data_IF_691003893289
#
_entry.id   IF_691003893289
#
_cell.length_a   1.000
_cell.length_b   1.000
_cell.length_c   1.000
_cell.angle_alpha   90.00
_cell.angle_beta   90.00
_cell.angle_gamma   90.00
#
_symmetry.space_group_name_H-M   'P 1'
#
loop_
_entity.id
_entity.type
_entity.pdbx_description
1 polymer ?
#
# COMPACT_ATOMS: atom_id res chain seq x y z
N UNK A 1 -4.14 -8.40 11.26
CA UNK A 1 -4.49 -6.94 11.81
C UNK A 1 -5.82 -6.80 10.64
N UNK A 2 -6.84 -5.72 12.01
CA UNK A 2 -7.58 -5.33 11.42
C UNK A 2 -8.44 -4.98 9.78
N UNK A 3 -7.18 -4.30 9.74
CA UNK A 3 -7.13 -3.73 8.07
C UNK A 3 -7.25 -5.10 6.94
N UNK A 4 -7.18 -6.33 7.63
CA UNK A 4 -6.86 -7.73 6.49
C UNK A 4 -5.54 -7.78 6.45
N UNK A 5 -4.41 -7.77 6.64
CA UNK A 5 -3.80 -8.03 6.51
C UNK A 5 -2.75 -8.72 7.53
N UNK A 6 -1.53 -9.88 7.54
CA UNK A 6 -0.80 -10.45 8.39
C UNK A 6 0.04 -9.44 8.86
N UNK A 7 0.74 -8.73 9.46
CA UNK A 7 1.35 -7.79 10.35
C UNK A 7 2.61 -8.67 11.30
N UNK A 8 3.78 -8.91 11.00
CA UNK A 8 4.79 -8.86 11.87
C UNK A 8 4.35 -7.92 13.15
N UNK A 9 4.77 -8.25 14.82
CA UNK A 9 4.80 -7.55 15.64
C UNK A 9 3.25 -7.02 16.10
N UNK A 10 2.02 -7.80 15.39
CA UNK A 10 0.72 -7.33 15.77
C UNK A 10 0.48 -5.96 15.21
N UNK A 11 1.38 -5.43 14.08
CA UNK A 11 1.03 -4.20 13.48
C UNK A 11 1.44 -3.03 14.61
N UNK A 12 2.13 -3.63 15.59
CA UNK A 12 3.00 -2.15 16.40
C UNK A 12 4.35 -1.85 16.23
N UNK A 13 4.94 -1.11 15.68
CA UNK A 13 5.96 -0.11 16.17
C UNK A 13 6.53 1.02 17.36
N UNK A 14 8.14 0.52 17.66
CA UNK A 14 8.63 1.31 18.62
C UNK A 14 9.74 1.75 17.91
N UNK A 15 10.52 1.76 16.74
CA UNK A 15 11.21 2.26 16.06
C UNK A 15 11.04 3.85 16.24
N UNK A 16 11.64 4.80 16.36
CA UNK A 16 11.66 6.07 16.14
C UNK A 16 10.51 6.87 17.10
N UNK A 17 10.32 6.04 18.18
CA UNK A 17 8.64 6.45 18.94
C UNK A 17 9.08 6.99 20.15
N UNK A 18 10.37 7.24 20.52
CA UNK A 18 10.23 7.96 22.61
C UNK A 18 10.22 7.12 23.43
N UNK A 19 10.24 5.56 22.78
CA UNK A 19 9.93 4.75 24.15
C UNK A 19 8.54 4.58 24.43
N UNK A 20 7.61 5.13 22.86
CA UNK A 20 6.56 4.60 23.18
C UNK A 20 5.68 3.54 22.08
N UNK A 21 4.91 3.02 22.12
CA UNK A 21 4.33 2.30 21.21
C UNK A 21 3.47 3.05 20.14
N UNK A 22 3.44 3.05 19.00
CA UNK A 22 2.61 3.23 17.86
C UNK A 22 2.18 2.45 17.23
N UNK A 23 0.88 2.59 16.51
CA UNK A 23 -0.05 1.66 16.09
C UNK A 23 -0.44 2.40 15.18
N UNK A 24 -0.60 0.61 13.56
CA UNK A 24 -1.32 1.84 12.71
C UNK A 24 -2.27 2.85 12.72
N UNK A 25 -3.09 3.59 11.45
CA UNK A 25 -4.13 4.53 12.23
C UNK A 25 -5.46 3.39 11.92
N UNK A 26 -6.19 4.03 12.83
CA UNK A 26 -7.90 3.36 13.03
C UNK A 26 -8.17 2.74 11.64
N UNK A 27 -8.47 3.74 10.70
CA UNK A 27 -9.04 3.62 9.40
C UNK A 27 -7.77 4.59 8.53
N UNK A 28 -6.95 3.85 8.23
CA UNK A 28 -5.91 4.65 7.06
C UNK A 28 -6.36 5.24 5.88
N UNK A 29 -6.88 4.38 5.24
CA UNK A 29 -8.10 4.73 4.09
C UNK A 29 -8.67 6.34 4.56
N UNK A 30 -9.01 6.46 5.23
CA UNK A 30 -9.84 7.96 5.98
C UNK A 30 -8.76 9.26 6.45
N UNK A 31 -7.52 8.09 6.79
CA UNK A 31 -6.39 9.07 7.16
C UNK A 31 -5.55 9.89 6.15
N UNK A 32 -5.93 8.93 4.85
CA UNK A 32 -5.59 9.16 3.67
C UNK A 32 -5.91 10.03 2.88
N UNK A 33 -6.95 9.86 2.85
CA UNK A 33 -8.37 10.68 2.31
C UNK A 33 -8.18 12.37 3.40
N UNK A 34 -7.95 12.33 4.54
CA UNK A 34 -8.09 13.56 5.29
C UNK A 34 -6.71 14.62 4.57
N UNK A 35 -5.39 13.96 4.83
CA UNK A 35 -4.35 14.39 4.81
C UNK A 35 -4.30 14.77 3.01
N UNK A 36 -4.62 13.84 2.01
CA UNK A 36 -5.03 14.65 0.51
C UNK A 36 -5.73 15.50 0.34
N UNK A 37 -6.94 15.93 1.29
CA UNK A 37 -8.12 16.91 1.14
C UNK A 37 -7.53 18.16 1.67
N UNK A 38 -6.15 18.15 2.88
CA UNK A 38 -6.22 19.24 3.10
C UNK A 38 -4.52 19.80 2.35
N UNK A 39 -3.85 18.89 1.50
CA UNK A 39 -2.74 19.04 0.90
C UNK A 39 -3.09 19.64 -0.78
N UNK A 40 -4.21 19.12 -0.77
CA UNK A 40 -4.74 19.28 -2.09
C UNK A 40 -5.50 20.97 -2.11
N UNK A 41 -5.82 21.13 -1.12
CA UNK A 41 -6.42 22.49 -1.27
C UNK A 41 -5.73 23.69 -0.36
N UNK A 42 -4.14 23.11 0.24
CA UNK A 42 -3.08 24.39 0.37
C UNK A 42 -2.04 24.41 -1.00
N UNK A 43 -1.76 23.42 -1.44
CA UNK A 43 -1.02 23.51 -3.31
C UNK A 43 -1.77 23.82 -4.34
N UNK A 44 -3.30 23.16 -4.57
CA UNK A 44 -3.92 23.83 -5.48
C UNK A 44 -3.63 22.98 -6.57
N UNK A 45 -3.11 21.94 -6.28
CA UNK A 45 -3.42 20.51 -7.41
C UNK A 45 -3.75 19.70 -7.16
N UNK A 46 -4.12 18.46 -8.03
CA UNK A 46 -5.31 17.30 -7.58
C UNK A 46 -3.82 15.90 -7.35
N UNK A 47 -3.67 15.31 -5.99
CA UNK A 47 -2.98 14.87 -5.84
C UNK A 47 -3.53 13.27 -5.55
N UNK A 48 -2.42 11.86 -5.46
CA UNK A 48 -2.90 11.38 -4.61
C UNK A 48 -2.27 10.94 -2.86
N UNK A 49 -2.57 9.94 -2.26
CA UNK A 49 -2.08 9.85 -0.88
C UNK A 49 -1.84 8.38 -0.60
N UNK A 50 -0.46 7.98 -0.36
CA UNK A 50 -0.22 6.96 0.08
C UNK A 50 0.57 6.58 1.31
N UNK A 51 -0.71 6.53 2.59
CA UNK A 51 0.34 5.78 4.02
C UNK A 51 0.50 4.84 3.94
N UNK A 52 2.12 4.24 3.71
CA UNK A 52 3.14 3.36 3.61
C UNK A 52 3.29 2.49 4.94
N UNK A 53 3.63 1.26 4.96
CA UNK A 53 4.56 0.59 6.52
C UNK A 53 5.27 -0.30 5.73
N UNK A 54 6.17 -0.97 7.04
CA UNK A 54 7.51 -1.37 6.12
C UNK A 54 6.45 -3.55 6.75
N UNK A 55 6.69 -4.01 5.61
CA UNK A 55 6.33 -5.54 5.66
C UNK A 55 6.80 -6.42 5.23
N UNK A 56 7.32 -7.46 6.15
CA UNK A 56 7.79 -8.83 6.42
C UNK A 56 6.68 -9.74 5.15
N UNK A 57 7.64 -10.62 4.08
CA UNK A 57 6.23 -11.22 3.23
C UNK A 57 7.03 -12.85 3.33
N UNK A 58 6.16 -13.77 3.31
CA UNK A 58 6.19 -15.13 3.24
C UNK A 58 7.65 -15.28 2.04
N UNK A 59 8.46 -16.44 2.22
CA UNK A 59 9.60 -17.18 1.63
C UNK A 59 10.22 -16.54 0.89
N UNK A 60 10.69 -15.12 1.96
CA UNK A 60 11.66 -13.77 1.35
C UNK A 60 12.21 -13.29 2.67
N UNK A 61 13.68 -12.81 2.71
CA UNK A 61 14.24 -12.32 3.78
C UNK A 61 13.83 -10.49 3.31
N UNK A 62 13.82 -10.05 4.69
CA UNK A 62 13.91 -8.70 4.26
C UNK A 62 12.51 -8.35 4.17
N UNK A 63 12.13 -6.80 4.50
CA UNK A 63 10.62 -6.17 4.42
C UNK A 63 10.73 -4.97 3.67
N UNK A 64 9.60 -4.80 2.85
CA UNK A 64 9.44 -3.88 2.01
C UNK A 64 8.27 -2.57 2.21
N UNK A 65 8.28 -1.44 1.88
CA UNK A 65 7.08 -0.49 2.01
C UNK A 65 6.06 -1.49 1.12
N UNK A 66 4.83 -1.25 1.84
CA UNK A 66 3.30 -1.81 1.69
C UNK A 66 2.61 -0.54 1.70
N UNK A 67 1.09 -0.48 0.94
CA UNK A 67 0.32 0.76 1.24
C UNK A 67 -1.00 -0.14 2.13
N UNK A 68 -0.46 0.80 3.20
CA UNK A 68 -1.78 0.47 4.23
C UNK A 68 -3.01 1.09 3.86
N UNK A 69 -2.70 2.51 3.80
CA UNK A 69 -4.08 3.49 3.45
C UNK A 69 -3.43 3.94 1.77
N UNK A 70 -4.81 4.32 1.39
CA UNK A 70 -4.56 5.33 0.34
C UNK A 70 -5.95 6.06 -0.73
N UNK A 71 -5.60 7.02 -0.89
CA UNK A 71 -6.84 8.05 -1.39
C UNK A 71 -6.28 8.73 -2.53
N UNK A 72 -7.11 8.93 -3.63
CA UNK A 72 -6.59 9.97 -4.99
C UNK A 72 -5.83 8.85 -5.56
N UNK A 73 -5.58 7.13 -5.65
CA UNK A 73 -4.93 6.46 -6.36
C UNK A 73 -5.63 5.63 -7.00
N UNK A 74 -4.78 5.09 -7.98
CA UNK A 74 -5.98 3.82 -8.59
C UNK A 74 -4.16 2.58 -8.10
N UNK A 75 -5.06 2.20 -7.04
CA UNK A 75 -4.54 1.13 -6.11
C UNK A 75 -3.99 -0.19 -6.65
N UNK A 76 -4.90 -1.10 -7.75
CA UNK A 76 -5.10 -2.02 -8.57
C UNK A 76 -5.05 -1.77 -9.86
N UNK A 77 -4.23 -1.78 -10.92
CA UNK A 77 -4.28 -2.07 -12.32
C UNK A 77 -4.65 -3.70 -12.89
N UNK A 78 -5.65 -3.55 -13.64
CA UNK A 78 -5.90 -5.04 -14.66
C UNK A 78 -5.44 -5.06 -15.83
N UNK A 79 -5.03 -5.84 -15.85
CA UNK A 79 -4.74 -6.04 -17.70
C UNK A 79 -5.57 -7.38 -17.99
N UNK A 80 -6.31 -7.85 -17.08
CA UNK A 80 -7.24 -8.65 -17.87
C UNK A 80 -7.19 -8.70 -19.26
N UNK A 81 -7.68 -9.05 -20.35
CA UNK A 81 -8.57 -8.88 -21.79
C UNK A 81 -7.28 -7.85 -22.29
N UNK A 82 -6.88 -7.23 -21.80
CA UNK A 82 -5.46 -6.62 -22.83
C UNK A 82 -4.43 -7.32 -23.55
N UNK A 83 -4.31 -6.81 -24.61
CA UNK A 83 -3.09 -8.28 -25.67
C UNK A 83 -2.04 -7.98 -24.93
N UNK A 84 -0.55 -8.67 -24.55
CA UNK A 84 0.45 -8.86 -24.37
C UNK A 84 1.27 -8.52 -25.85
N UNK A 85 2.25 -8.53 -25.80
CA UNK A 85 3.74 -7.99 -27.36
C UNK A 85 2.96 -8.80 -28.50
N UNK A 86 2.26 -10.09 -28.52
CA UNK A 86 1.79 -11.24 -29.27
C UNK A 86 0.51 -10.73 -29.75
N UNK A 87 -0.07 -10.30 -28.56
CA UNK A 87 -1.28 -10.06 -29.05
C UNK A 87 -2.39 -10.94 -28.80
N UNK A 88 -1.79 -11.46 -27.63
CA UNK A 88 -2.53 -12.53 -26.60
C UNK A 88 -3.39 -11.61 -25.57
N UNK A 89 -4.65 -12.31 -25.13
CA UNK A 89 -4.90 -11.68 -23.93
C UNK A 89 -4.69 -12.05 -22.93
N UNK A 90 -4.48 -11.48 -21.91
CA UNK A 90 -3.88 -11.86 -20.44
C UNK A 90 -5.38 -12.07 -19.82
N UNK A 91 -4.69 -12.89 -19.07
CA UNK A 91 -6.17 -13.87 -18.21
C UNK A 91 -6.26 -13.42 -16.72
N UNK A 92 -4.59 -13.05 -16.12
CA UNK A 92 -4.79 -13.02 -15.07
C UNK A 92 -4.04 -12.08 -14.19
N UNK A 93 -3.29 -10.98 -15.29
CA UNK A 93 -2.49 -10.18 -14.33
C UNK A 93 -3.29 -8.59 -14.01
N UNK A 94 -3.01 -8.56 -12.86
CA UNK A 94 -3.23 -7.56 -11.90
C UNK A 94 -2.21 -7.07 -11.03
N UNK A 95 -1.60 -5.67 -11.52
CA UNK A 95 -0.42 -4.65 -10.96
C UNK A 95 -0.99 -4.31 -9.55
N UNK A 96 -0.36 -4.06 -8.46
CA UNK A 96 -0.77 -3.12 -7.26
C UNK A 96 0.04 -2.06 -7.48
N UNK A 97 -0.34 -1.02 -7.62
CA UNK A 97 0.22 0.20 -7.99
C UNK A 97 0.65 1.18 -6.89
N UNK A 98 -0.37 0.53 -5.54
CA UNK A 98 -0.11 1.07 -4.23
C UNK A 98 0.48 0.60 -3.79
N UNK A 99 0.96 -0.58 -3.93
CA UNK A 99 2.17 -1.74 -2.80
C UNK A 99 3.48 -1.16 -3.65
N UNK A 100 3.61 -0.80 -5.02
CA UNK A 100 4.71 -0.35 -6.32
C UNK A 100 5.21 1.22 -5.51
N UNK A 101 3.90 1.73 -5.43
CA UNK A 101 4.27 3.23 -5.39
C UNK A 101 4.91 3.32 -3.36
N UNK A 102 4.38 2.56 -2.78
CA UNK A 102 4.70 2.46 -1.41
C UNK A 102 6.43 2.06 -1.09
N UNK A 103 6.79 0.83 -2.18
CA UNK A 103 7.71 0.23 -2.02
C UNK A 103 9.39 1.31 -2.69
N UNK A 104 8.63 1.67 -4.02
CA UNK A 104 9.40 2.69 -4.65
C UNK A 104 9.68 3.78 -3.63
N UNK A 105 8.52 4.86 -2.59
CA UNK A 105 9.20 5.80 -1.48
C UNK A 105 10.04 5.11 -0.35
N UNK A 106 9.53 3.83 0.32
CA UNK A 106 10.93 3.24 1.00
C UNK A 106 11.97 3.47 0.63
N UNK A 107 12.20 3.14 -0.37
CA UNK A 107 13.64 3.00 -0.68
C UNK A 107 14.26 4.62 -0.60
N UNK A 108 13.67 5.59 -0.80
CA UNK A 108 14.47 7.25 -0.13
C UNK A 108 13.87 7.48 0.92
N UNK A 109 12.97 6.98 1.74
CA UNK A 109 12.63 6.95 2.86
C UNK A 109 13.75 6.78 4.24
N UNK A 110 13.68 5.63 3.61
CA UNK A 110 14.91 4.72 4.61
C UNK A 110 14.05 4.19 5.52
N UNK A 111 14.78 3.26 6.50
CA UNK A 111 14.04 2.57 7.80
C UNK A 111 14.98 2.70 9.19
N UNK A 112 15.82 3.82 9.17
CA UNK A 112 16.59 3.99 10.20
C UNK A 112 16.39 5.13 11.03
N UNK A 113 17.43 6.32 10.81
CA UNK A 113 17.97 7.71 11.22
C UNK A 113 17.71 8.81 9.91
N UNK A 114 17.26 8.17 8.99
CA UNK A 114 17.27 9.02 8.15
C UNK A 114 16.19 10.20 8.27
N UNK A 115 15.41 10.23 8.73
CA UNK A 115 14.54 11.61 9.01
C UNK A 115 13.49 12.11 8.17
N UNK A 116 13.26 11.29 6.99
CA UNK A 116 12.25 11.72 5.70
C UNK A 116 11.22 10.77 5.91
N UNK A 117 10.20 11.34 6.38
CA UNK A 117 9.09 10.77 6.40
C UNK A 117 8.11 11.08 5.37
N UNK A 118 8.26 12.00 3.86
CA UNK A 118 7.31 11.92 2.72
C UNK A 118 8.33 11.32 1.39
N UNK A 119 7.89 10.84 0.62
CA UNK A 119 8.40 11.03 -0.37
C UNK A 119 7.22 11.64 -1.84
N UNK A 120 7.61 11.95 -2.66
CA UNK A 120 7.00 12.28 -3.86
C UNK A 120 7.12 11.83 -5.46
N UNK A 121 6.53 10.81 -5.59
CA UNK A 121 6.14 10.45 -6.97
C UNK A 121 5.78 10.82 -8.19
N UNK A 122 6.31 11.12 -9.17
CA UNK A 122 5.91 12.30 -10.23
C UNK A 122 6.10 11.41 -11.25
N UNK A 123 5.44 12.04 -12.49
CA UNK A 123 5.22 11.22 -13.59
C UNK A 123 4.97 9.53 -13.76
N UNK A 124 3.73 9.33 -12.99
CA UNK A 124 3.41 8.07 -12.94
C UNK A 124 2.00 7.79 -14.13
N UNK A 125 2.38 7.10 -15.18
CA UNK A 125 1.40 6.75 -16.45
C UNK A 125 -0.25 6.42 -15.75
N UNK A 126 -0.05 5.98 -14.79
CA UNK A 126 -1.35 5.27 -14.35
C UNK A 126 -1.54 5.56 -12.27
N UNK A 127 -1.36 6.73 -12.49
CA UNK A 127 -1.67 6.90 -10.10
C UNK A 127 -2.62 7.12 -10.21
N UNK A 128 -3.15 7.97 -11.13
CA UNK A 128 -4.18 9.18 -9.88
C UNK A 128 -5.71 8.19 -10.32
N UNK A 129 -6.42 7.85 -9.57
CA UNK A 129 -7.45 7.33 -9.11
C UNK A 129 -8.34 7.92 -8.24
N UNK A 130 -9.50 6.68 -8.09
CA UNK A 130 -10.17 6.91 -6.48
C UNK A 130 -10.53 5.45 -5.83
N UNK A 131 -9.63 4.85 -5.90
CA UNK A 131 -9.61 3.83 -5.25
C UNK A 131 -8.68 3.67 -4.16
N UNK A 132 -8.37 2.53 -3.00
CA UNK A 132 -8.43 2.76 -1.61
C UNK A 132 -7.33 1.82 -1.01
N UNK A 133 -6.77 1.42 -0.16
CA UNK A 133 -5.76 0.56 0.30
C UNK A 133 -6.68 -0.84 0.77
N UNK A 134 -7.86 -0.53 1.12
CA UNK A 134 -8.94 -1.87 1.63
C UNK A 134 -9.08 -2.75 -0.09
N UNK A 135 -9.04 -2.27 -1.02
CA UNK A 135 -9.38 -2.64 -2.16
C UNK A 135 -8.90 -3.81 -2.81
N UNK A 136 -7.22 -3.82 -2.10
CA UNK A 136 -6.01 -4.44 -2.15
C UNK A 136 -6.24 -5.93 -1.55
N UNK A 137 -6.78 -5.80 -0.33
CA UNK A 137 -6.99 -6.95 0.55
C UNK A 137 -7.72 -8.05 0.02
N UNK A 138 -7.38 -9.37 -0.31
CA UNK A 138 -7.84 -10.57 -0.95
C UNK A 138 -8.88 -11.07 -0.09
N UNK A 139 -9.96 -10.85 -0.98
CA UNK A 139 -11.55 -11.36 -0.47
C UNK A 139 -10.79 -13.10 -0.12
N UNK A 140 -11.55 -13.29 1.77
CA UNK A 140 -11.19 -14.67 2.15
C UNK A 140 -11.12 -15.49 1.38
N UNK A 141 -12.78 -15.76 0.82
CA UNK A 141 -13.07 -17.01 -0.14
C UNK A 141 -11.60 -17.76 -1.25
N UNK A 142 -11.16 -15.99 -1.78
CA UNK A 142 -10.01 -16.39 -2.91
C UNK A 142 -8.52 -16.88 -2.31
N UNK A 143 -8.53 -16.32 -0.87
CA UNK A 143 -7.15 -16.02 -0.13
C UNK A 143 -6.85 -17.73 0.33
N UNK A 144 -5.73 -18.19 -0.45
CA UNK A 144 -5.61 -19.61 -0.26
C UNK A 144 -4.90 -19.82 1.47
N UNK A 145 -3.99 -18.74 1.94
CA UNK A 145 -3.30 -19.05 2.82
C UNK A 145 -4.19 -19.09 3.97
N UNK A 146 -5.22 -17.57 4.40
CA UNK A 146 -6.82 -17.93 5.11
C UNK A 146 -7.49 -18.91 5.09
N UNK A 147 -7.14 -19.69 3.76
CA UNK A 147 -8.07 -21.09 3.76
C UNK A 147 -7.20 -22.31 4.44
N UNK A 148 -6.37 -22.06 4.51
CA UNK A 148 -5.43 -23.45 4.50
C UNK A 148 -5.35 -23.05 5.94
N UNK A 149 -5.22 -22.04 6.81
CA UNK A 149 -5.43 -21.73 8.40
C UNK A 149 -6.56 -22.03 8.94
N UNK A 150 -7.76 -22.19 8.33
CA UNK A 150 -8.95 -22.22 8.61
C UNK A 150 -9.06 -24.01 8.69
N UNK A 151 -8.55 -24.44 7.73
CA UNK A 151 -8.66 -26.56 7.45
C UNK A 151 -8.18 -27.04 8.85
N UNK A 152 -7.31 -26.45 9.75
CA UNK A 152 -6.97 -26.87 10.66
C UNK A 152 -7.28 -26.46 12.10
#
# INVERSE_FOLDING_TARGET
HRCGYVCANAGVDMSNADGRILALPVDPDASAAALRKELEQTCGVRLGVVICDTHGRPFREGACGIAVGASGVQSLHSYVGHPDRNGRPMETSVECLADEIAAAATLLMGQGDEGLPVAIVRSLPRGIGEQCASQIIRPEQSDIFLQALKAN
#
